data_IF_667808164346
#
_entry.id   IF_667808164346
#
_cell.length_a   1.000
_cell.length_b   1.000
_cell.length_c   1.000
_cell.angle_alpha   90.00
_cell.angle_beta   90.00
_cell.angle_gamma   90.00
#
_symmetry.space_group_name_H-M   'P 1'
#
loop_
_entity.id
_entity.type
_entity.pdbx_description
1 polymer ?
#
# COMPACT_ATOMS: atom_id res chain seq x y z
N UNK A 1 -105.92 -48.60 -35.26
CA UNK A 1 -104.86 -47.64 -34.26
C UNK A 1 -103.98 -47.92 -35.35
N UNK A 2 -103.34 -48.89 -36.11
CA UNK A 2 -102.00 -48.84 -36.89
C UNK A 2 -102.50 -48.50 -38.34
N UNK A 3 -103.11 -47.73 -39.08
CA UNK A 3 -103.35 -47.07 -39.88
C UNK A 3 -103.35 -45.97 -39.78
N UNK A 4 -103.46 -45.20 -38.39
CA UNK A 4 -103.42 -44.02 -38.15
C UNK A 4 -102.53 -43.51 -37.97
N UNK A 5 -101.12 -44.29 -37.39
CA UNK A 5 -99.97 -44.27 -37.32
C UNK A 5 -99.33 -43.95 -38.68
N UNK A 6 -99.45 -45.18 -39.58
CA UNK A 6 -98.95 -45.40 -40.38
C UNK A 6 -98.81 -43.60 -41.79
N UNK A 7 -100.48 -43.35 -41.42
CA UNK A 7 -100.68 -42.29 -42.27
C UNK A 7 -99.85 -40.94 -41.59
N UNK A 8 -99.28 -40.87 -40.29
CA UNK A 8 -98.57 -39.98 -39.66
C UNK A 8 -97.19 -39.80 -39.38
N UNK A 9 -96.57 -40.75 -39.65
CA UNK A 9 -95.30 -41.47 -40.07
C UNK A 9 -94.94 -40.46 -41.48
N UNK A 10 -96.21 -41.14 -42.82
CA UNK A 10 -95.52 -40.94 -44.06
C UNK A 10 -95.75 -39.23 -44.27
N UNK A 11 -96.54 -38.86 -43.85
CA UNK A 11 -97.01 -37.17 -43.34
C UNK A 11 -95.45 -36.37 -43.20
N UNK A 12 -95.01 -37.10 -41.95
CA UNK A 12 -93.86 -36.49 -41.45
C UNK A 12 -92.25 -36.71 -42.00
N UNK A 13 -92.14 -38.01 -42.90
CA UNK A 13 -91.45 -38.36 -44.21
C UNK A 13 -91.68 -37.28 -45.22
N UNK A 14 -92.70 -37.12 -45.44
CA UNK A 14 -93.04 -35.86 -47.01
C UNK A 14 -92.65 -34.88 -46.05
N UNK A 15 -93.02 -34.29 -45.05
CA UNK A 15 -92.83 -32.66 -45.11
C UNK A 15 -91.52 -32.43 -44.45
N UNK A 16 -90.44 -33.39 -44.01
CA UNK A 16 -88.72 -33.11 -44.03
C UNK A 16 -88.38 -33.12 -45.28
N UNK A 17 -88.86 -34.39 -46.44
CA UNK A 17 -88.43 -34.23 -47.85
C UNK A 17 -88.56 -32.97 -48.60
N UNK A 18 -89.82 -32.43 -47.91
CA UNK A 18 -90.50 -30.61 -49.05
C UNK A 18 -88.95 -29.54 -48.51
N UNK A 19 -88.41 -29.89 -47.31
CA UNK A 19 -87.44 -29.06 -47.10
C UNK A 19 -86.27 -29.19 -47.56
N UNK A 20 -85.85 -30.45 -48.28
CA UNK A 20 -84.98 -30.96 -49.29
C UNK A 20 -84.75 -30.63 -50.81
N UNK A 21 -85.33 -29.11 -50.85
CA UNK A 21 -85.18 -28.92 -52.50
C UNK A 21 -83.73 -28.80 -52.84
N UNK A 22 -83.46 -29.57 -53.82
CA UNK A 22 -82.02 -29.02 -54.31
C UNK A 22 -81.48 -27.86 -54.91
N UNK A 23 -82.35 -26.88 -54.76
CA UNK A 23 -82.00 -25.37 -55.55
C UNK A 23 -82.00 -24.91 -54.04
N UNK A 24 -81.88 -25.02 -52.62
CA UNK A 24 -81.22 -24.53 -51.55
C UNK A 24 -79.92 -24.73 -51.30
N UNK A 25 -79.88 -26.31 -51.67
CA UNK A 25 -78.16 -26.43 -51.37
C UNK A 25 -77.32 -26.22 -52.22
N UNK A 26 -77.53 -25.49 -53.68
CA UNK A 26 -76.92 -24.94 -54.70
C UNK A 26 -76.69 -23.73 -54.13
N UNK A 27 -77.07 -22.63 -53.78
CA UNK A 27 -76.99 -21.30 -52.47
C UNK A 27 -76.22 -21.43 -51.67
N UNK A 28 -76.60 -22.34 -50.91
CA UNK A 28 -75.70 -22.87 -49.73
C UNK A 28 -73.90 -23.53 -50.40
N UNK A 29 -74.10 -23.84 -51.22
CA UNK A 29 -72.32 -24.05 -51.72
C UNK A 29 -72.16 -23.48 -52.35
N UNK A 30 -72.37 -21.94 -53.16
CA UNK A 30 -72.21 -21.14 -53.93
C UNK A 30 -71.43 -19.80 -52.50
N UNK A 31 -72.22 -19.84 -51.79
CA UNK A 31 -71.98 -19.05 -50.32
C UNK A 31 -70.69 -19.63 -49.69
N UNK A 32 -70.84 -21.19 -49.42
CA UNK A 32 -69.51 -21.45 -49.08
C UNK A 32 -68.25 -21.19 -49.90
N UNK A 33 -68.11 -21.80 -50.83
CA UNK A 33 -66.77 -21.35 -51.97
C UNK A 33 -66.74 -19.68 -52.46
N UNK A 34 -67.89 -18.91 -51.62
CA UNK A 34 -67.41 -17.80 -52.35
C UNK A 34 -66.84 -16.86 -50.55
N UNK A 35 -66.81 -17.64 -49.64
CA UNK A 35 -66.25 -17.64 -48.31
C UNK A 35 -64.63 -17.89 -48.48
N UNK A 36 -64.61 -19.29 -49.26
CA UNK A 36 -63.37 -20.06 -49.16
C UNK A 36 -62.55 -19.51 -50.00
N UNK A 37 -62.56 -18.71 -50.76
CA UNK A 37 -62.41 -17.32 -51.72
C UNK A 37 -61.39 -16.51 -51.11
N UNK A 38 -62.39 -15.59 -50.43
CA UNK A 38 -62.03 -14.56 -49.27
C UNK A 38 -61.37 -14.90 -48.21
N UNK A 39 -61.32 -16.40 -47.72
CA UNK A 39 -60.08 -16.49 -46.69
C UNK A 39 -59.20 -17.08 -47.29
N UNK A 40 -59.20 -17.32 -48.37
CA UNK A 40 -58.02 -17.65 -49.24
C UNK A 40 -57.33 -16.50 -49.25
N UNK A 41 -57.57 -15.80 -49.81
CA UNK A 41 -57.19 -14.04 -50.40
C UNK A 41 -56.49 -13.67 -48.35
N UNK A 42 -57.60 -13.70 -47.50
CA UNK A 42 -57.07 -13.21 -46.39
C UNK A 42 -55.84 -14.31 -45.71
N UNK A 43 -55.78 -15.41 -46.01
CA UNK A 43 -54.77 -16.45 -45.48
C UNK A 43 -53.58 -15.90 -46.23
N UNK A 44 -53.50 -15.52 -47.85
CA UNK A 44 -52.08 -14.95 -48.31
C UNK A 44 -51.90 -13.82 -47.55
N UNK A 45 -52.71 -12.97 -47.40
CA UNK A 45 -52.05 -11.94 -46.58
C UNK A 45 -51.61 -11.86 -45.09
N UNK A 46 -52.11 -12.86 -44.70
CA UNK A 46 -51.94 -13.20 -43.19
C UNK A 46 -50.45 -13.82 -43.39
N UNK A 47 -50.40 -14.90 -44.42
CA UNK A 47 -48.69 -15.55 -44.68
C UNK A 47 -47.67 -14.69 -44.81
N UNK A 48 -48.05 -13.38 -45.75
CA UNK A 48 -46.57 -12.67 -45.69
C UNK A 48 -46.60 -11.95 -44.60
N UNK A 49 -47.13 -11.15 -43.93
CA UNK A 49 -47.20 -10.19 -42.58
C UNK A 49 -46.81 -10.98 -41.52
N UNK A 50 -47.38 -12.94 -41.57
CA UNK A 50 -46.11 -13.41 -40.63
C UNK A 50 -45.14 -13.78 -40.98
N UNK A 51 -44.60 -14.07 -42.23
CA UNK A 51 -42.89 -13.98 -42.84
C UNK A 51 -42.15 -12.80 -42.56
N UNK A 52 -42.93 -11.32 -42.78
CA UNK A 52 -42.22 -10.75 -42.22
C UNK A 52 -42.00 -10.39 -41.19
N UNK A 53 -43.05 -10.28 -40.38
CA UNK A 53 -42.92 -10.33 -38.72
C UNK A 53 -41.71 -11.79 -38.08
N UNK A 54 -41.60 -12.93 -39.07
CA UNK A 54 -40.68 -13.56 -38.50
C UNK A 54 -39.94 -13.68 -38.53
N UNK A 55 -38.78 -13.00 -40.04
CA UNK A 55 -38.12 -12.01 -40.63
C UNK A 55 -37.51 -11.19 -39.94
N UNK A 56 -38.15 -10.14 -38.90
CA UNK A 56 -37.96 -8.89 -38.82
C UNK A 56 -37.84 -9.55 -37.00
N UNK A 57 -38.35 -10.60 -36.77
CA UNK A 57 -38.22 -11.08 -35.38
C UNK A 57 -36.90 -11.47 -35.14
N UNK A 58 -36.50 -12.56 -36.49
CA UNK A 58 -35.18 -13.10 -36.60
C UNK A 58 -33.99 -12.23 -36.04
N UNK A 59 -33.82 -11.51 -37.02
CA UNK A 59 -33.17 -10.22 -37.13
C UNK A 59 -32.87 -9.36 -35.70
N UNK A 60 -33.95 -9.06 -35.08
CA UNK A 60 -33.47 -8.72 -33.84
C UNK A 60 -33.20 -9.57 -32.95
N UNK A 61 -33.73 -10.96 -32.52
CA UNK A 61 -32.90 -12.03 -31.96
C UNK A 61 -31.89 -12.17 -32.47
N UNK A 62 -31.01 -12.20 -33.23
CA UNK A 62 -29.73 -12.34 -33.96
C UNK A 62 -28.47 -11.18 -33.32
N UNK A 63 -29.33 -9.79 -33.51
CA UNK A 63 -28.63 -8.86 -32.63
C UNK A 63 -29.04 -8.30 -31.43
N UNK A 64 -29.72 -9.05 -30.96
CA UNK A 64 -29.89 -9.25 -28.99
C UNK A 64 -28.48 -10.25 -28.68
N UNK A 65 -28.92 -11.10 -29.63
CA UNK A 65 -27.98 -12.36 -29.02
C UNK A 65 -26.43 -12.02 -29.20
N UNK A 66 -26.49 -11.32 -30.16
CA UNK A 66 -25.12 -10.06 -30.70
C UNK A 66 -24.31 -9.33 -29.63
N UNK A 67 -25.54 -8.53 -29.13
CA UNK A 67 -25.19 -7.39 -28.18
C UNK A 67 -25.06 -8.14 -26.34
N UNK A 68 -26.04 -9.45 -26.48
CA UNK A 68 -25.35 -10.20 -25.19
C UNK A 68 -23.71 -10.26 -24.75
N UNK A 69 -24.01 -11.15 -26.07
CA UNK A 69 -22.30 -12.00 -26.35
C UNK A 69 -21.06 -10.65 -26.45
N UNK A 70 -21.36 -9.38 -26.97
CA UNK A 70 -20.69 -8.06 -26.72
C UNK A 70 -20.44 -7.76 -24.81
N UNK A 71 -21.46 -7.79 -24.28
CA UNK A 71 -21.68 -7.47 -23.17
C UNK A 71 -20.88 -8.42 -22.24
N UNK A 72 -21.00 -9.68 -22.58
CA UNK A 72 -20.24 -10.73 -21.77
C UNK A 72 -19.16 -10.89 -21.45
N UNK A 73 -18.47 -10.38 -23.08
CA UNK A 73 -16.86 -10.23 -23.21
C UNK A 73 -16.65 -9.36 -22.84
N UNK A 74 -17.26 -8.26 -22.69
CA UNK A 74 -16.61 -6.56 -22.05
C UNK A 74 -16.90 -6.93 -20.06
N UNK A 75 -17.55 -7.78 -19.83
CA UNK A 75 -17.95 -8.05 -18.11
C UNK A 75 -16.71 -8.44 -17.72
N UNK A 76 -16.48 -9.58 -18.72
CA UNK A 76 -15.08 -10.77 -18.54
C UNK A 76 -13.73 -9.67 -18.96
N UNK A 77 -13.77 -8.90 -19.76
CA UNK A 77 -12.61 -8.04 -19.81
C UNK A 77 -12.31 -7.07 -18.58
N UNK A 78 -13.23 -6.21 -18.30
CA UNK A 78 -13.75 -5.40 -16.96
C UNK A 78 -13.37 -6.31 -15.55
N UNK A 79 -13.43 -7.67 -15.74
CA UNK A 79 -13.32 -8.29 -14.00
C UNK A 79 -12.12 -8.60 -14.44
N UNK A 80 -11.42 -9.41 -15.20
CA UNK A 80 -9.78 -9.44 -15.26
C UNK A 80 -9.05 -8.04 -14.90
N UNK A 81 -9.01 -6.85 -16.02
CA UNK A 81 -8.72 -5.90 -15.71
C UNK A 81 -8.59 -5.01 -14.34
N UNK A 82 -9.92 -5.41 -13.28
CA UNK A 82 -9.85 -5.21 -12.10
C UNK A 82 -9.11 -5.70 -11.65
N UNK A 83 -9.52 -7.35 -11.44
CA UNK A 83 -8.32 -8.05 -11.15
C UNK A 83 -6.66 -7.88 -11.01
N UNK A 84 -6.25 -7.78 -12.25
CA UNK A 84 -4.54 -7.05 -12.33
C UNK A 84 -4.42 -6.00 -11.89
N UNK A 85 -5.40 -4.50 -11.54
CA UNK A 85 -4.93 -3.75 -10.70
C UNK A 85 -4.80 -3.82 -9.56
N UNK A 86 -5.79 -4.85 -8.95
CA UNK A 86 -6.07 -5.09 -7.46
C UNK A 86 -4.42 -5.66 -7.45
N UNK A 87 -3.95 -6.29 -7.95
CA UNK A 87 -3.19 -6.91 -7.84
C UNK A 87 -1.35 -6.17 -8.15
N UNK A 88 -1.68 -5.30 -8.80
CA UNK A 88 -0.27 -4.21 -9.01
C UNK A 88 -0.61 -3.28 -7.68
N UNK A 89 -1.99 -2.87 -7.22
CA UNK A 89 -2.37 -1.97 -6.17
C UNK A 89 -1.63 -2.57 -4.70
N UNK A 90 -1.94 -3.73 -4.68
CA UNK A 90 -1.40 -4.55 -3.57
C UNK A 90 -0.12 -4.79 -3.52
N UNK A 91 0.70 -4.90 -4.45
CA UNK A 91 2.25 -4.91 -4.42
C UNK A 91 2.71 -3.39 -4.07
N UNK A 92 1.98 -2.81 -4.85
CA UNK A 92 2.89 -1.38 -4.73
C UNK A 92 2.12 -0.74 -3.05
N UNK A 93 1.11 -1.34 -2.89
CA UNK A 93 1.00 -0.75 -1.39
C UNK A 93 2.01 -1.36 0.15
N UNK A 94 2.36 -2.75 -0.15
CA UNK A 94 3.05 -3.28 0.59
C UNK A 94 4.65 -3.22 0.09
N UNK A 95 4.93 -2.41 -1.38
CA UNK A 95 6.19 -2.09 -1.34
C UNK A 95 6.26 -0.41 -0.50
N UNK A 96 5.19 -0.04 -0.28
CA UNK A 96 5.08 1.84 0.52
C UNK A 96 4.85 1.37 1.65
N UNK A 97 4.35 0.13 2.28
CA UNK A 97 5.08 -0.33 3.85
C UNK A 97 6.17 -0.41 3.69
N UNK A 98 6.99 -1.53 3.19
CA UNK A 98 7.99 -1.26 3.31
C UNK A 98 9.50 -0.62 3.38
N UNK A 99 8.89 0.39 2.37
CA UNK A 99 9.77 1.81 2.10
C UNK A 99 9.70 2.56 4.08
N UNK A 100 8.43 2.80 4.10
CA UNK A 100 7.56 3.16 5.38
C UNK A 100 8.65 2.46 6.27
N UNK A 101 8.84 1.11 6.47
CA UNK A 101 9.11 0.53 7.29
C UNK A 101 10.86 1.01 7.47
N UNK A 102 11.55 0.63 6.75
CA UNK A 102 13.14 0.54 6.38
C UNK A 102 12.83 1.95 7.14
N UNK A 103 12.80 3.12 6.42
CA UNK A 103 12.88 4.57 6.92
C UNK A 103 12.49 4.95 8.37
N UNK A 104 12.08 4.15 8.83
CA UNK A 104 11.66 4.28 10.57
C UNK A 104 13.19 3.42 11.43
N UNK A 105 13.60 2.58 10.34
CA UNK A 105 14.53 1.74 10.93
C UNK A 105 16.37 2.14 11.01
N UNK A 106 16.15 2.40 10.11
CA UNK A 106 17.76 3.20 9.36
C UNK A 106 18.50 4.49 10.24
N UNK A 107 17.24 5.56 10.76
CA UNK A 107 17.89 6.33 11.74
C UNK A 107 17.88 5.68 13.32
N UNK A 108 17.22 4.44 13.24
CA UNK A 108 17.37 3.86 14.86
C UNK A 108 18.97 3.13 14.89
N UNK A 109 19.07 2.51 13.86
CA UNK A 109 20.24 1.62 13.57
C UNK A 109 21.41 3.22 13.32
N UNK A 110 21.24 4.20 12.84
CA UNK A 110 22.64 5.00 12.63
C UNK A 110 22.91 5.41 13.74
N UNK A 111 21.36 6.57 14.85
CA UNK A 111 21.88 6.47 15.78
C UNK A 111 22.33 5.75 17.19
N UNK A 112 22.25 4.14 16.98
CA UNK A 112 23.10 3.50 17.69
C UNK A 112 24.52 3.37 17.80
N UNK A 113 24.65 3.00 16.18
CA UNK A 113 26.12 2.94 16.02
C UNK A 113 26.78 4.41 16.20
N UNK A 114 25.98 5.23 16.36
CA UNK A 114 27.30 6.46 16.55
C UNK A 114 27.10 6.49 18.32
N UNK A 115 26.25 6.18 18.96
CA UNK A 115 25.97 6.42 20.51
C UNK A 115 27.00 4.93 20.78
N UNK A 116 27.22 4.15 20.54
CA UNK A 116 28.03 2.78 20.25
C UNK A 116 29.78 3.49 19.94
N UNK A 117 29.88 4.03 19.64
CA UNK A 117 31.12 5.16 18.87
C UNK A 117 31.53 5.89 19.77
N UNK A 118 30.91 6.19 20.23
CA UNK A 118 31.07 7.57 21.44
C UNK A 118 31.39 6.80 22.82
N UNK A 119 30.70 6.01 23.20
CA UNK A 119 30.73 5.04 24.46
C UNK A 119 32.18 4.45 24.18
N UNK A 120 32.38 3.82 23.25
CA UNK A 120 33.75 3.19 22.78
C UNK A 120 35.51 4.65 22.61
N UNK A 121 34.64 5.08 22.18
CA UNK A 121 35.97 6.57 22.33
C UNK A 121 35.90 6.95 23.72
N UNK A 122 34.98 6.93 24.75
CA UNK A 122 35.30 7.56 25.78
C UNK A 122 35.74 6.52 26.84
N UNK A 123 35.55 4.97 26.69
CA UNK A 123 36.60 4.18 27.17
C UNK A 123 37.48 3.85 27.29
N UNK A 124 37.90 4.17 25.75
CA UNK A 124 39.33 3.65 24.93
C UNK A 124 40.39 4.84 26.12
N UNK A 125 40.56 6.04 26.44
CA UNK A 125 41.11 6.06 27.43
C UNK A 125 41.17 6.16 28.61
N UNK A 126 39.74 5.67 29.35
CA UNK A 126 40.09 5.12 30.61
C UNK A 126 40.83 3.89 30.69
N UNK A 127 40.47 3.37 30.08
CA UNK A 127 41.50 1.76 30.05
C UNK A 127 42.71 1.91 29.52
N UNK A 128 43.48 3.04 28.70
CA UNK A 128 44.79 3.35 28.78
C UNK A 128 45.24 3.53 29.95
N UNK A 129 44.22 4.82 30.55
CA UNK A 129 44.87 4.96 32.25
C UNK A 129 44.85 3.59 33.42
N UNK A 130 43.72 2.69 32.90
CA UNK A 130 43.94 1.55 34.19
C UNK A 130 44.77 0.56 33.49
N UNK A 131 45.44 0.58 32.27
CA UNK A 131 46.37 -0.54 31.75
C UNK A 131 47.74 0.35 32.77
N UNK A 132 48.16 1.51 32.62
CA UNK A 132 49.28 2.18 32.76
C UNK A 132 49.12 1.86 34.66
N UNK A 133 48.23 2.02 35.42
CA UNK A 133 48.13 1.78 36.48
C UNK A 133 48.29 0.72 36.95
N UNK A 134 47.55 -0.56 36.43
CA UNK A 134 47.65 -2.29 36.61
C UNK A 134 49.10 -2.33 36.29
N UNK A 135 49.75 -1.62 35.50
CA UNK A 135 51.14 -1.69 35.34
C UNK A 135 52.35 -0.89 36.59
N UNK A 136 52.22 -1.65 37.35
CA UNK A 136 52.74 -1.90 39.14
C UNK A 136 54.22 -2.25 37.96
N UNK A 137 54.62 -0.95 38.49
CA UNK A 137 56.17 -0.73 38.35
C UNK A 137 56.77 -1.71 38.90
N UNK A 138 57.53 -2.34 38.23
CA UNK A 138 58.46 -3.75 39.08
C UNK A 138 59.56 -2.89 39.71
N UNK A 139 59.33 -3.29 41.16
CA UNK A 139 60.30 -2.34 41.90
C UNK A 139 61.62 -2.82 41.38
N UNK A 140 62.15 -1.80 40.33
CA UNK A 140 63.23 -1.79 40.51
C UNK A 140 64.28 -1.90 42.39
N UNK A 141 65.27 -2.92 42.10
CA UNK A 141 65.58 -3.90 42.97
C UNK A 141 65.78 -1.97 44.20
N UNK A 142 65.54 -2.56 44.97
CA UNK A 142 65.76 -0.97 46.24
C UNK A 142 67.01 -0.99 46.39
N UNK A 143 67.97 -2.14 45.97
CA UNK A 143 69.63 -1.84 45.96
C UNK A 143 70.28 -1.00 45.01
N UNK A 144 69.68 -1.32 43.66
CA UNK A 144 69.73 -0.46 42.62
C UNK A 144 69.41 0.59 42.47
N UNK A 145 68.06 0.88 42.89
CA UNK A 145 68.06 2.47 43.21
C UNK A 145 68.81 3.35 44.18
N UNK A 146 69.18 2.69 45.16
CA UNK A 146 69.68 3.43 46.06
C UNK A 146 71.80 3.02 45.55
N UNK A 147 72.07 2.27 44.84
CA UNK A 147 73.17 3.02 44.25
C UNK A 147 73.41 4.06 43.26
N UNK A 148 72.00 3.71 42.45
CA UNK A 148 72.11 4.89 41.46
C UNK A 148 71.99 6.27 42.09
N UNK A 149 71.23 6.66 43.08
CA UNK A 149 71.19 7.60 44.48
C UNK A 149 72.32 7.71 44.71
N UNK A 150 73.04 6.75 45.38
CA UNK A 150 74.18 7.00 46.06
C UNK A 150 75.94 7.38 44.93
N UNK A 151 75.40 6.82 43.88
CA UNK A 151 76.40 7.53 42.75
C UNK A 151 76.28 8.54 42.18
N UNK A 152 75.14 9.18 41.95
CA UNK A 152 74.50 10.47 42.33
C UNK A 152 74.79 11.72 42.97
N UNK A 153 74.76 11.20 43.99
CA UNK A 153 75.26 11.68 45.44
C UNK A 153 76.75 11.81 45.36
N UNK A 154 77.39 11.08 44.90
CA UNK A 154 78.80 11.25 45.01
C UNK A 154 79.84 11.73 43.97
N UNK A 155 78.65 11.65 42.61
CA UNK A 155 78.87 12.45 41.33
C UNK A 155 79.21 13.75 42.09
N UNK A 156 80.30 14.56 41.14
CA UNK A 156 81.20 15.65 41.46
C UNK A 156 79.67 16.93 40.53
N UNK A 157 78.96 16.25 39.84
CA UNK A 157 77.69 16.70 39.14
C UNK A 157 76.79 16.50 39.42
N UNK A 158 75.86 16.45 40.51
CA UNK A 158 74.38 15.93 40.61
C UNK A 158 73.43 16.38 39.73
N UNK A 159 72.88 15.29 38.87
CA UNK A 159 71.77 15.72 37.56
C UNK A 159 70.60 16.36 37.97
N UNK A 160 70.31 14.99 39.20
CA UNK A 160 69.26 14.89 39.87
C UNK A 160 68.86 15.63 40.96
N UNK A 161 69.91 16.48 41.65
CA UNK A 161 69.50 17.27 42.48
C UNK A 161 69.84 18.95 42.13
N UNK A 162 68.72 19.54 42.51
CA UNK A 162 68.65 20.72 41.84
C UNK A 162 70.34 21.37 42.81
N UNK A 163 71.10 22.62 42.57
CA UNK A 163 71.95 23.11 42.83
C UNK A 163 71.73 23.93 43.95
N UNK A 164 72.34 23.46 45.15
CA UNK A 164 72.21 24.48 46.50
C UNK A 164 72.34 26.03 46.34
N UNK A 165 71.66 27.01 45.59
CA UNK A 165 71.98 28.08 45.43
C UNK A 165 72.75 29.00 46.86
N UNK A 166 73.71 28.56 47.60
CA UNK A 166 74.19 29.76 48.69
C UNK A 166 74.68 30.96 47.90
N UNK A 167 73.24 31.48 48.24
CA UNK A 167 73.42 33.48 47.30
C UNK A 167 72.75 33.65 48.67
N UNK A 168 73.44 34.13 49.76
CA UNK A 168 73.66 34.94 50.69
C UNK A 168 72.65 36.01 50.68
N UNK A 169 71.61 36.26 51.73
CA UNK A 169 70.51 37.50 52.19
C UNK A 169 71.27 38.09 52.41
N UNK A 170 71.37 39.34 51.74
CA UNK A 170 72.21 40.25 52.03
C UNK A 170 71.31 41.65 51.16
N UNK A 171 70.33 41.24 50.78
CA UNK A 171 69.59 42.24 50.21
C UNK A 171 67.95 42.74 51.06
N UNK A 172 68.09 41.95 52.44
CA UNK A 172 66.50 42.48 53.06
C UNK A 172 66.87 43.10 54.44
N UNK A 173 68.10 43.78 54.54
CA UNK A 173 68.30 44.75 55.59
C UNK A 173 68.23 46.47 55.68
N UNK A 174 68.13 46.30 54.20
CA UNK A 174 67.73 47.76 53.82
C UNK A 174 66.59 48.44 53.89
N UNK A 175 65.26 47.41 54.15
CA UNK A 175 64.26 48.26 53.99
C UNK A 175 63.84 48.66 54.95
N UNK A 176 63.82 48.51 56.17
CA UNK A 176 63.40 49.10 57.16
C UNK A 176 63.77 49.91 58.23
N UNK A 177 64.77 50.57 57.20
CA UNK A 177 64.83 52.14 57.76
C UNK A 177 64.98 53.06 57.25
N UNK A 178 63.88 53.82 56.53
CA UNK A 178 63.52 55.22 56.56
C UNK A 178 61.89 55.14 56.62
N UNK A 179 61.60 55.77 58.05
CA UNK A 179 60.16 55.99 58.37
C UNK A 179 60.55 58.09 57.77
N UNK A 180 59.55 58.42 58.22
CA UNK A 180 58.29 59.36 57.24
C UNK A 180 59.16 61.01 56.42
N UNK A 181 58.13 61.13 55.47
CA UNK A 181 57.63 62.82 55.40
C UNK A 181 56.92 63.35 54.31
N UNK A 182 56.14 64.43 54.16
CA UNK A 182 54.62 64.16 53.92
C UNK A 182 54.53 65.27 52.51
N UNK A 183 53.57 65.83 52.16
CA UNK A 183 53.01 66.72 50.79
C UNK A 183 52.39 65.67 49.75
N UNK A 184 51.03 65.34 49.76
CA UNK A 184 49.99 66.37 49.94
C UNK A 184 49.69 66.85 47.50
N UNK A 185 49.07 66.75 47.17
CA UNK A 185 47.28 66.15 47.78
C UNK A 185 46.70 66.04 46.24
N UNK A 186 45.73 65.10 46.00
CA UNK A 186 44.29 65.36 45.61
C UNK A 186 44.79 66.16 43.79
N UNK A 187 43.15 65.66 43.37
CA UNK A 187 42.32 66.00 42.54
C UNK A 187 43.14 66.51 40.94
N UNK A 188 42.47 66.42 39.68
CA UNK A 188 41.12 65.52 39.13
C UNK A 188 41.02 66.45 37.91
N UNK A 189 40.43 66.01 36.93
CA UNK A 189 39.77 66.22 35.52
C UNK A 189 40.85 65.47 34.66
N UNK A 190 40.23 65.25 33.65
CA UNK A 190 39.48 65.13 32.71
C UNK A 190 39.73 63.81 31.42
#
# INVERSE_FOLDING_TARGET
>A
MVKTTLLITLILTLLTSIGCNSDENSLVADLATQQLERQADQNRRMSDLQQEVASGSRELVEADAKARQEMVTLQRQIQSERSEIGYQRDQLEAERRRIADSRNRDPIIAAAITKVAFVVISLLPLLICWLLLQQKVEPADKNEITELLLDDLVSAEPRLVPPAKSKSDKHRLTDLLQQPDPNHPTERNE
#
